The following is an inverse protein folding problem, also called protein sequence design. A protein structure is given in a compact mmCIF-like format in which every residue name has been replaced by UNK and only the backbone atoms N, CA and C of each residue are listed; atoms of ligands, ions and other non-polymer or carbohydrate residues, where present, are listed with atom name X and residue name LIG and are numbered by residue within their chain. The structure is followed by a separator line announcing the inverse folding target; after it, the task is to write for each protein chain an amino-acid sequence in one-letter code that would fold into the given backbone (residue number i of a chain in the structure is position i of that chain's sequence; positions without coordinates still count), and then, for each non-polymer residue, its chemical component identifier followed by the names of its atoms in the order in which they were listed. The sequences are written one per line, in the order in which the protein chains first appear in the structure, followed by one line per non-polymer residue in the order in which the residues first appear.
data_IF_312444486275
#
_entry.id   IF_312444486275
#
_cell.length_a   1.000
_cell.length_b   1.000
_cell.length_c   1.000
_cell.angle_alpha   90.00
_cell.angle_beta   90.00
_cell.angle_gamma   90.00
#
_symmetry.space_group_name_H-M   'P 1'
#
loop_
_entity.id
_entity.type
_entity.pdbx_description
1 polymer ?
#
# COMPACT_ATOMS: atom_id res chain seq x y z
N UNK A 1 9.56 -8.63 14.10
CA UNK A 1 9.35 -10.24 14.19
C UNK A 1 8.84 -11.10 15.30
N UNK A 2 9.36 -10.82 16.78
CA UNK A 2 8.70 -12.22 18.17
C UNK A 2 7.33 -11.86 17.87
N UNK A 3 6.80 -10.89 17.52
CA UNK A 3 5.26 -10.63 17.74
C UNK A 3 4.33 -11.22 16.42
N UNK A 4 4.94 -11.41 15.11
CA UNK A 4 4.70 -11.84 13.71
C UNK A 4 5.21 -13.49 13.93
N UNK A 5 6.14 -14.10 14.52
CA UNK A 5 6.21 -15.46 14.82
C UNK A 5 5.31 -15.84 15.40
N UNK A 6 5.11 -15.19 17.06
CA UNK A 6 3.97 -15.51 18.09
C UNK A 6 2.60 -15.88 17.20
N UNK A 7 2.28 -15.12 16.03
CA UNK A 7 0.79 -14.57 15.24
C UNK A 7 0.43 -15.80 14.54
N UNK A 8 2.18 -15.98 13.77
CA UNK A 8 1.89 -17.33 12.89
C UNK A 8 1.93 -18.46 13.74
N UNK A 9 2.74 -19.02 14.72
CA UNK A 9 2.41 -20.17 15.40
C UNK A 9 1.28 -19.97 15.93
N UNK A 10 0.55 -19.13 16.18
CA UNK A 10 -0.74 -19.13 16.81
C UNK A 10 -1.80 -19.37 16.08
N UNK A 11 -1.78 -18.91 14.85
CA UNK A 11 -2.93 -19.46 13.87
C UNK A 11 -2.54 -21.11 13.20
N UNK A 12 -1.17 -21.32 13.19
CA UNK A 12 -0.59 -22.46 12.38
C UNK A 12 -0.34 -22.88 11.41
N UNK A 13 0.34 -21.58 10.63
CA UNK A 13 0.40 -20.94 9.67
C UNK A 13 2.06 -21.67 9.18
N UNK A 14 1.99 -22.36 8.01
CA UNK A 14 3.18 -23.06 7.59
C UNK A 14 3.75 -22.11 6.35
N UNK A 15 2.77 -21.80 5.80
CA UNK A 15 3.27 -20.71 4.30
C UNK A 15 3.95 -19.60 4.49
N UNK A 16 4.56 -19.15 6.26
CA UNK A 16 4.80 -18.00 5.94
C UNK A 16 6.32 -17.62 6.31
N UNK A 17 7.31 -17.46 5.50
CA UNK A 17 8.86 -16.91 5.74
C UNK A 17 9.28 -15.89 5.83
N UNK A 18 9.19 -15.27 7.48
CA UNK A 18 9.44 -13.86 8.04
C UNK A 18 10.84 -13.86 7.70
N UNK A 19 11.11 -13.18 7.13
CA UNK A 19 12.54 -12.01 6.76
C UNK A 19 12.62 -10.64 7.48
N UNK A 20 14.05 -10.27 7.72
CA UNK A 20 14.44 -8.90 8.40
C UNK A 20 15.53 -8.47 6.97
N UNK A 21 14.61 -7.85 6.54
CA UNK A 21 15.32 -6.93 5.52
C UNK A 21 15.26 -5.46 5.36
N UNK A 22 15.94 -4.26 4.70
CA UNK A 22 15.53 -3.30 4.28
C UNK A 22 15.07 -3.64 3.33
N UNK A 23 13.21 -3.74 2.54
CA UNK A 23 12.40 -3.64 1.32
C UNK A 23 13.37 -2.89 0.31
N UNK A 24 14.37 -1.82 0.31
CA UNK A 24 14.96 -0.81 -0.67
C UNK A 24 15.68 -2.11 -1.22
N UNK A 25 16.49 -2.48 -0.57
CA UNK A 25 17.69 -3.26 -0.89
C UNK A 25 17.27 -5.14 -1.04
N UNK A 26 16.03 -5.26 -0.79
CA UNK A 26 15.79 -6.65 -0.69
C UNK A 26 16.25 -7.32 -2.39
N UNK A 27 16.77 -8.03 -2.27
CA UNK A 27 17.31 -9.06 -3.67
C UNK A 27 16.67 -10.82 -3.69
N UNK A 28 15.48 -11.05 -4.53
CA UNK A 28 14.62 -12.33 -4.38
C UNK A 28 14.00 -12.89 -5.58
N UNK A 29 13.75 -13.78 -5.34
CA UNK A 29 12.54 -14.48 -6.45
C UNK A 29 11.54 -13.65 -7.10
N UNK A 30 11.01 -13.63 -7.94
CA UNK A 30 10.04 -12.70 -8.57
C UNK A 30 8.32 -13.66 -8.19
N UNK A 31 8.04 -12.79 -7.69
CA UNK A 31 6.80 -13.17 -7.32
C UNK A 31 5.47 -13.03 -8.11
N UNK A 32 4.86 -14.15 -8.40
CA UNK A 32 3.28 -13.80 -8.83
C UNK A 32 2.30 -12.55 -8.11
N UNK A 33 2.81 -12.26 -6.76
CA UNK A 33 1.99 -10.98 -6.58
C UNK A 33 2.59 -10.70 -5.55
N UNK A 34 2.46 -9.32 -5.08
CA UNK A 34 3.16 -8.29 -3.47
C UNK A 34 2.46 -7.86 -3.56
N UNK A 35 2.36 -7.31 -2.00
CA UNK A 35 1.45 -6.39 -1.49
C UNK A 35 2.26 -5.50 -0.97
N UNK A 36 2.64 -4.26 -1.74
CA UNK A 36 3.54 -2.90 -0.96
C UNK A 36 1.94 -2.13 0.22
N UNK A 37 2.53 -2.71 1.36
CA UNK A 37 2.00 -2.01 2.73
C UNK A 37 2.80 -1.23 3.30
N UNK A 38 2.61 0.06 2.66
CA UNK A 38 3.68 1.09 2.72
C UNK A 38 3.78 1.85 4.32
N UNK A 39 4.78 2.33 5.03
CA UNK A 39 4.76 3.65 6.06
C UNK A 39 3.80 4.71 5.35
N UNK A 40 3.24 5.22 6.74
CA UNK A 40 2.09 6.30 5.76
C UNK A 40 2.17 7.25 6.91
N UNK A 41 1.38 8.12 6.89
CA UNK A 41 1.25 9.04 7.59
C UNK A 41 -0.27 8.98 8.72
N UNK A 42 -0.84 8.08 8.71
CA UNK A 42 -1.62 7.51 9.33
C UNK A 42 -2.82 8.24 9.27
N UNK A 43 -2.74 9.20 8.80
CA UNK A 43 -4.09 10.33 8.73
C UNK A 43 -5.68 9.82 9.06
N UNK A 44 -5.44 8.75 8.27
CA UNK A 44 -6.91 7.87 8.01
C UNK A 44 -7.11 7.22 9.55
N UNK A 45 -5.80 7.12 10.77
CA UNK A 45 -6.57 6.08 11.99
C UNK A 45 -6.23 7.49 12.82
N UNK A 46 -6.38 8.35 13.58
CA UNK A 46 -6.94 9.77 13.92
C UNK A 46 -7.55 9.22 15.14
N UNK A 47 -8.42 8.05 14.70
CA UNK A 47 -9.92 8.15 15.56
C UNK A 47 -8.92 7.12 16.83
N UNK A 48 -8.28 6.30 16.22
CA UNK A 48 -7.89 5.19 17.22
C UNK A 48 -6.27 5.90 17.73
N UNK A 49 -5.86 6.54 16.99
CA UNK A 49 -4.47 7.10 17.60
C UNK A 49 -4.48 8.65 16.96
N UNK A 50 -5.26 9.61 18.20
CA UNK A 50 -5.03 10.91 17.95
C UNK A 50 -3.63 11.68 17.92
N UNK A 51 -2.92 10.77 18.75
CA UNK A 51 -1.52 11.74 18.93
C UNK A 51 -1.05 11.99 17.49
N UNK A 52 -1.21 11.38 16.20
CA UNK A 52 -1.01 11.78 15.02
C UNK A 52 -1.09 13.26 14.75
N UNK A 53 -1.62 13.52 14.78
CA UNK A 53 -2.41 14.77 14.68
C UNK A 53 -1.67 15.80 15.26
N UNK A 54 -0.37 15.51 16.06
CA UNK A 54 0.30 16.62 17.27
C UNK A 54 2.03 16.11 16.46
N UNK A 55 2.23 14.69 16.64
CA UNK A 55 3.44 14.53 16.02
C UNK A 55 3.86 14.54 14.25
N UNK A 56 2.89 14.60 13.50
CA UNK A 56 3.40 14.91 11.82
C UNK A 56 2.84 16.72 11.50
N UNK A 57 4.30 16.76 11.58
CA UNK A 57 4.13 18.18 10.33
C UNK A 57 4.34 17.68 8.60
N UNK A 58 4.27 18.62 7.90
CA UNK A 58 4.14 18.64 6.25
C UNK A 58 5.59 18.08 5.95
N UNK A 59 6.58 18.22 6.54
CA UNK A 59 7.85 17.76 6.00
C UNK A 59 7.91 16.19 6.16
N UNK A 60 7.33 16.12 7.33
CA UNK A 60 7.11 14.14 7.67
C UNK A 60 6.36 13.59 6.39
N UNK A 61 5.62 13.90 5.52
CA UNK A 61 4.60 13.65 5.17
C UNK A 61 5.22 13.74 3.97
N UNK A 62 5.98 14.63 3.31
CA UNK A 62 6.95 14.57 1.96
C UNK A 62 7.80 13.81 1.84
N UNK A 63 8.73 13.59 3.09
CA UNK A 63 10.00 12.43 3.02
C UNK A 63 9.09 10.71 2.97
N UNK A 64 7.88 10.62 3.99
CA UNK A 64 6.91 9.43 3.87
C UNK A 64 6.66 9.61 1.77
N UNK A 65 6.00 10.08 1.71
CA UNK A 65 6.10 10.17 0.21
C UNK A 65 7.18 9.81 -0.90
N UNK A 66 7.98 9.82 -0.64
CA UNK A 66 9.64 9.69 -1.19
C UNK A 66 9.93 7.95 -1.49
N UNK A 67 9.72 7.89 0.11
CA UNK A 67 10.03 6.50 0.51
C UNK A 67 8.82 5.59 0.16
N UNK A 68 7.54 5.94 0.08
CA UNK A 68 6.58 5.21 -0.23
C UNK A 68 6.50 4.86 -2.16
N UNK A 69 6.33 6.16 -2.89
CA UNK A 69 7.59 6.16 -4.33
C UNK A 69 8.22 4.96 -4.26
N UNK A 70 9.50 4.63 -3.81
CA UNK A 70 10.32 4.00 -3.51
C UNK A 70 10.16 2.68 -3.52
N UNK A 71 9.45 2.40 -2.39
CA UNK A 71 9.38 1.08 -2.25
C UNK A 71 8.37 0.18 -3.19
N UNK A 72 6.75 0.85 -3.80
CA UNK A 72 6.13 0.76 -4.75
C UNK A 72 7.08 0.30 -6.09
N UNK A 73 8.24 1.43 -6.46
CA UNK A 73 9.03 0.63 -7.53
C UNK A 73 9.71 -0.18 -7.41
N UNK A 74 10.31 -0.91 -5.96
CA UNK A 74 10.83 -1.84 -5.14
C UNK A 74 9.90 -3.13 -5.61
N UNK A 75 8.85 -2.79 -5.12
CA UNK A 75 7.51 -4.09 -5.49
C UNK A 75 7.04 -4.31 -6.85
N UNK A 76 7.25 -3.70 -7.39
CA UNK A 76 7.26 -3.57 -9.30
C UNK A 76 8.23 -4.05 -9.53
N UNK A 77 9.76 -4.43 -9.38
CA UNK A 77 10.55 -4.82 -9.86
C UNK A 77 10.88 -6.47 -8.98
N UNK A 78 9.63 -6.43 -8.11
CA UNK A 78 9.75 -7.83 -7.52
C UNK A 78 8.90 -8.75 -8.09
N UNK A 79 7.91 -8.42 -9.00
CA UNK A 79 6.71 -9.15 -9.55
C UNK A 79 6.83 -9.14 -11.10
N UNK A 80 6.66 -10.93 -11.12
CA UNK A 80 6.95 -11.30 -12.42
C UNK A 80 5.79 -10.50 -13.78
N UNK A 81 6.16 -10.39 -14.88
CA UNK A 81 5.36 -10.59 -16.10
C UNK A 81 3.87 -11.26 -15.94
N UNK A 82 3.00 -10.67 -16.47
CA UNK A 82 1.56 -10.85 -15.55
C UNK A 82 1.17 -10.89 -14.58
N UNK A 83 1.87 -10.21 -13.53
CA UNK A 83 1.81 -10.49 -12.06
C UNK A 83 0.99 -8.97 -11.70
N UNK A 84 0.67 -9.33 -10.53
CA UNK A 84 0.08 -7.76 -9.54
C UNK A 84 1.06 -7.64 -8.27
N UNK A 85 0.88 -6.08 -8.41
CA UNK A 85 1.29 -5.33 -7.25
C UNK A 85 -0.12 -4.47 -6.68
N UNK A 86 -0.04 -4.80 -5.81
CA UNK A 86 -1.16 -4.47 -4.64
C UNK A 86 -0.50 -2.85 -3.79
N UNK A 87 -0.74 -1.80 -3.97
CA UNK A 87 -0.45 -0.75 -2.79
C UNK A 87 -1.18 -0.39 -2.09
N UNK A 88 -0.75 0.12 -0.78
CA UNK A 88 -1.87 0.41 0.33
C UNK A 88 -0.94 1.35 1.19
N UNK A 89 -1.91 2.31 1.92
CA UNK A 89 -1.69 2.84 2.74
C UNK A 89 -2.86 3.06 3.70
N UNK A 90 -2.49 3.23 4.96
CA UNK A 90 -3.40 3.69 6.33
C UNK A 90 -4.02 5.43 6.33
N UNK A 91 -3.50 6.08 5.03
CA UNK A 91 -3.90 7.69 5.07
C UNK A 91 -4.64 7.76 3.95
N UNK A 92 -5.53 9.19 4.66
CA UNK A 92 -6.52 9.87 3.57
C UNK A 92 -5.99 10.75 2.71
N UNK A 93 -4.54 11.66 3.08
CA UNK A 93 -4.42 12.29 2.23
C UNK A 93 -3.70 11.80 0.73
N UNK A 94 -4.14 12.80 0.01
CA UNK A 94 -3.95 12.02 -1.44
C UNK A 94 -2.33 12.11 -2.07
N UNK A 95 -1.92 12.30 -1.88
CA UNK A 95 -0.32 12.72 -1.33
C UNK A 95 0.42 11.30 -1.63
N UNK A 96 -0.25 10.93 -0.64
CA UNK A 96 0.48 9.53 -0.04
C UNK A 96 -0.50 8.75 -1.12
N UNK A 97 -1.46 8.68 -1.92
CA UNK A 97 -2.56 7.78 -2.11
C UNK A 97 -2.46 8.09 -3.70
N UNK A 98 -3.64 8.36 -4.32
CA UNK A 98 -3.29 8.23 -6.03
C UNK A 98 -2.03 9.02 -6.71
N UNK A 99 -1.87 10.03 -6.02
CA UNK A 99 -0.65 10.85 -6.61
C UNK A 99 0.72 10.24 -6.55
N UNK A 100 1.20 9.31 -5.95
CA UNK A 100 2.33 8.06 -5.87
C UNK A 100 1.56 7.06 -6.82
N UNK A 101 0.42 6.27 -6.87
CA UNK A 101 -0.18 5.92 -8.13
C UNK A 101 0.00 5.97 -10.00
N UNK A 102 -0.43 7.75 -9.90
CA UNK A 102 -0.17 7.80 -10.86
C UNK A 102 1.34 8.98 -11.37
N UNK A 103 1.93 9.05 -10.40
CA UNK A 103 3.52 9.42 -10.77
C UNK A 103 3.94 7.99 -11.02
N UNK A 104 3.80 6.72 -10.29
CA UNK A 104 4.40 5.63 -10.80
C UNK A 104 3.89 5.28 -11.85
N UNK A 105 2.67 5.18 -12.51
CA UNK A 105 1.98 4.77 -13.87
C UNK A 105 2.48 5.73 -14.94
N UNK A 106 2.97 6.63 -14.59
CA UNK A 106 3.35 7.64 -15.89
C UNK A 106 5.13 7.33 -15.84
N UNK A 107 5.78 7.09 -14.96
CA UNK A 107 7.07 6.38 -14.76
C UNK A 107 7.55 4.72 -15.26
N UNK A 108 6.28 3.87 -15.17
CA UNK A 108 6.38 2.63 -15.79
C UNK A 108 5.06 1.90 -16.51
N UNK A 109 5.40 2.55 -18.01
CA UNK A 109 4.28 2.06 -18.92
C UNK A 109 3.75 0.84 -19.00
N UNK A 110 5.04 -0.27 -18.52
CA UNK A 110 4.58 -1.47 -17.95
C UNK A 110 3.72 -1.96 -17.26
N UNK A 111 3.25 -1.27 -16.28
CA UNK A 111 1.73 -1.38 -15.65
C UNK A 111 0.50 -0.59 -16.08
N UNK A 112 -0.09 -1.08 -16.07
CA UNK A 112 -2.04 -0.54 -15.60
C UNK A 112 -2.86 -0.72 -14.09
N UNK A 113 -3.31 0.20 -14.10
CA UNK A 113 -3.95 0.09 -12.72
C UNK A 113 -4.98 -0.45 -13.35
N UNK A 114 -5.50 -1.36 -12.66
CA UNK A 114 -6.80 -2.75 -12.55
C UNK A 114 -7.97 -1.71 -11.76
N UNK A 115 -8.96 -1.61 -11.81
CA UNK A 115 -10.15 -0.59 -11.25
C UNK A 115 -10.45 -2.00 -10.65
N UNK A 116 -11.04 -1.86 -9.15
CA UNK A 116 -11.96 -2.31 -8.14
C UNK A 116 -13.13 -2.21 -8.60
N UNK A 117 -13.55 -1.61 -9.83
CA UNK A 117 -15.11 -1.82 -10.14
C UNK A 117 -15.61 -3.60 -10.24
N UNK A 118 -16.84 -3.48 -9.93
CA UNK A 118 -17.34 -4.83 -10.19
C UNK A 118 -16.91 -5.73 -8.56
N UNK A 119 -15.91 -5.33 -8.55
CA UNK A 119 -15.39 -6.53 -7.30
C UNK A 119 -15.74 -5.82 -5.89
N UNK A 120 -15.72 -4.69 -5.89
CA UNK A 120 -16.05 -4.11 -4.13
C UNK A 120 -16.86 -2.97 -4.54
N UNK A 121 -18.12 -2.44 -3.59
CA UNK A 121 -18.77 -1.78 -3.80
C UNK A 121 -18.66 -0.51 -4.17
N UNK A 122 -19.41 0.18 -4.42
CA UNK A 122 -18.97 1.49 -5.34
C UNK A 122 -18.44 2.60 -4.00
N UNK A 123 -19.48 2.61 -3.16
CA UNK A 123 -19.64 3.36 -2.20
C UNK A 123 -17.82 3.80 -1.54
N UNK A 124 -16.87 2.75 -1.83
CA UNK A 124 -15.38 2.57 -0.80
C UNK A 124 -14.85 2.44 -2.41
N UNK A 125 -14.85 3.25 -3.46
CA UNK A 125 -14.22 3.53 -4.76
C UNK A 125 -14.19 4.70 -4.71
N UNK A 126 -12.62 5.31 -5.22
CA UNK A 126 -12.59 6.58 -5.93
C UNK A 126 -12.85 6.99 -6.93
N UNK A 127 -12.71 8.07 -7.32
CA UNK A 127 -12.81 8.80 -8.56
C UNK A 127 -11.98 7.55 -10.06
N UNK A 128 -10.54 7.12 -9.39
CA UNK A 128 -10.38 6.69 -10.10
C UNK A 128 -10.59 5.00 -10.06
N UNK A 129 -11.30 4.21 -9.62
CA UNK A 129 -11.60 2.89 -8.99
C UNK A 129 -10.88 2.15 -8.28
N UNK A 130 -9.85 2.98 -7.37
CA UNK A 130 -9.01 2.29 -6.29
C UNK A 130 -9.88 2.31 -5.22
N UNK A 131 -9.79 1.76 -3.92
CA UNK A 131 -10.53 1.55 -3.19
C UNK A 131 -9.81 2.82 -1.81
N UNK A 132 -11.06 3.50 -1.67
CA UNK A 132 -10.40 4.44 -0.61
C UNK A 132 -11.70 4.20 0.62
N UNK A 133 -11.43 3.96 1.76
CA UNK A 133 -12.07 4.04 2.86
C UNK A 133 -11.63 5.64 3.80
N UNK A 134 -12.91 5.97 4.38
CA UNK A 134 -12.69 7.48 4.76
C UNK A 134 -13.88 7.66 6.13
N UNK A 135 -13.03 8.01 7.18
CA UNK A 135 -13.75 7.57 8.65
C UNK A 135 -15.06 8.00 8.68
N UNK A 136 -15.53 8.92 8.24
CA UNK A 136 -16.62 9.99 8.35
C UNK A 136 -17.57 9.65 7.11
N UNK A 137 -17.51 8.41 6.66
CA UNK A 137 -18.25 7.92 5.56
C UNK A 137 -18.74 6.91 5.03
N UNK A 138 -17.22 6.34 6.29
CA UNK A 138 -18.04 4.22 5.74
C UNK A 138 -17.78 3.98 7.68
N UNK A 139 -17.31 4.60 8.50
CA UNK A 139 -17.43 4.86 9.99
C UNK A 139 -16.59 3.40 10.09
N UNK A 140 -15.34 3.65 9.49
CA UNK A 140 -14.45 2.64 9.55
C UNK A 140 -12.87 3.54 9.84
N UNK A 141 -11.54 2.84 9.59
CA UNK A 141 -10.21 3.64 9.68
C UNK A 141 -10.19 4.09 7.94
N UNK A 142 -9.47 5.08 8.03
CA UNK A 142 -9.03 5.56 6.60
C UNK A 142 -8.30 4.73 5.87
N UNK A 143 -8.31 4.53 4.94
CA UNK A 143 -7.39 3.71 4.24
C UNK A 143 -7.58 3.62 2.34
N UNK A 144 -6.83 3.26 1.48
CA UNK A 144 -6.53 3.39 -0.21
C UNK A 144 -5.78 2.05 -0.25
N UNK A 145 -6.08 1.39 -1.41
CA UNK A 145 -5.64 0.58 -1.92
C UNK A 145 -5.93 0.66 -3.49
N UNK A 146 -4.52 0.53 -4.01
CA UNK A 146 -4.56 -0.14 -6.18
C UNK A 146 -3.91 -1.12 -6.27
N UNK A 147 -4.73 -1.79 -7.46
CA UNK A 147 -4.17 -2.75 -8.03
C UNK A 147 -3.08 -2.07 -9.51
N UNK A 148 -2.37 -2.76 -9.26
CA UNK A 148 -1.66 -2.64 -10.36
C UNK A 148 -1.08 -3.64 -11.07
N UNK A 149 -0.99 -4.04 -12.45
CA UNK A 149 -0.86 -4.85 -13.05
C UNK A 149 0.06 -4.76 -14.40
N UNK A 150 0.86 -6.09 -14.04
CA UNK A 150 2.06 -5.74 -15.04
C UNK A 150 1.53 -6.61 -16.05
N UNK A 151 2.25 -5.75 -17.41
CA UNK A 151 2.04 -6.24 -18.85
C UNK A 151 2.70 -7.78 -18.75
N UNK A 152 2.27 -8.57 -19.75
CA UNK A 152 2.72 -9.79 -19.88
C UNK A 152 4.13 -9.33 -21.43
#
# INVERSE_FOLDING_TARGET
LKLLQKNIDRLGLSCVKPETADALTYEGELFDRVLADVPCSGTGTLSKKPDIKWKKDLFDIRNLNSTQYKLLCKAAELVKPGGVVVYSTCSIEPEENFDIVEKFLTNNTEFDLESAKDKFPDEILDENGCIQTLPHKHNMDGAFAAKLVRKN
#
